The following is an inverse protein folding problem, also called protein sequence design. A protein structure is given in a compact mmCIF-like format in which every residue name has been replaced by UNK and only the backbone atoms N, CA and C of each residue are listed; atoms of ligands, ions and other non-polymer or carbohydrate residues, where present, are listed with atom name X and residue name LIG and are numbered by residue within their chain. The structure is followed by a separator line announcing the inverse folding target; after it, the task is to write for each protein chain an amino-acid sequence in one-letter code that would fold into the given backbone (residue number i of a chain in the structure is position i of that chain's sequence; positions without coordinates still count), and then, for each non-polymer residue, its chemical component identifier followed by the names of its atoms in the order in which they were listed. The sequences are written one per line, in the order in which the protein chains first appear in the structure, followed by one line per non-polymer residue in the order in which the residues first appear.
data_IF_134792153245
#
_entry.id   IF_134792153245
#
_cell.length_a   1.000
_cell.length_b   1.000
_cell.length_c   1.000
_cell.angle_alpha   90.00
_cell.angle_beta   90.00
_cell.angle_gamma   90.00
#
_symmetry.space_group_name_H-M   'P 1'
#
loop_
_entity.id
_entity.type
_entity.pdbx_description
1 polymer ?
#
# COMPACT_ATOMS: atom_id res chain seq x y z
N UNK A 1 -46.76 -16.74 -10.84
CA UNK A 1 -46.39 -17.14 -12.14
C UNK A 1 -45.11 -15.91 -12.47
N UNK A 2 -44.50 -15.05 -11.82
CA UNK A 2 -44.04 -14.02 -12.04
C UNK A 2 -42.99 -14.34 -11.03
N UNK A 3 -42.80 -14.46 -9.87
CA UNK A 3 -41.82 -14.78 -8.66
C UNK A 3 -41.16 -15.92 -8.94
N UNK A 4 -41.39 -17.22 -10.11
CA UNK A 4 -40.97 -18.64 -10.54
C UNK A 4 -40.04 -18.12 -11.89
N UNK A 5 -40.36 -17.22 -12.43
CA UNK A 5 -39.68 -16.42 -13.84
C UNK A 5 -38.23 -15.40 -13.15
N UNK A 6 -38.50 -14.62 -11.91
CA UNK A 6 -37.33 -14.20 -11.64
C UNK A 6 -36.56 -14.61 -10.84
N UNK A 7 -36.70 -16.23 -9.96
CA UNK A 7 -35.83 -16.95 -9.45
C UNK A 7 -35.16 -17.81 -10.81
N UNK A 8 -35.64 -18.18 -11.76
CA UNK A 8 -35.77 -18.88 -13.16
C UNK A 8 -33.84 -17.31 -13.54
N UNK A 9 -34.44 -16.53 -13.53
CA UNK A 9 -33.87 -15.66 -14.39
C UNK A 9 -32.56 -15.63 -13.47
N UNK A 10 -32.57 -15.25 -12.18
CA UNK A 10 -31.37 -15.18 -11.16
C UNK A 10 -30.83 -16.32 -11.16
N UNK A 11 -31.25 -17.52 -12.03
CA UNK A 11 -30.63 -18.77 -11.88
C UNK A 11 -29.78 -19.11 -13.24
N UNK A 12 -29.48 -17.87 -13.95
CA UNK A 12 -28.67 -18.11 -15.31
C UNK A 12 -27.56 -18.48 -15.18
N UNK A 13 -27.01 -19.37 -15.29
CA UNK A 13 -25.32 -19.87 -15.10
C UNK A 13 -24.52 -18.78 -15.74
N UNK A 14 -23.89 -18.26 -14.49
CA UNK A 14 -23.14 -17.41 -14.54
C UNK A 14 -21.97 -17.89 -15.58
N UNK A 15 -21.63 -17.34 -16.61
CA UNK A 15 -20.57 -17.42 -17.61
C UNK A 15 -18.83 -17.52 -16.72
N UNK A 16 -18.13 -18.66 -16.99
CA UNK A 16 -17.00 -18.63 -15.91
C UNK A 16 -16.31 -17.05 -16.61
N UNK A 17 -16.18 -16.61 -15.41
CA UNK A 17 -15.10 -15.66 -15.24
C UNK A 17 -13.54 -15.74 -15.46
N UNK A 18 -13.23 -15.21 -16.62
CA UNK A 18 -11.69 -14.91 -16.64
C UNK A 18 -10.83 -14.05 -16.10
N UNK A 19 -11.94 -13.35 -16.16
CA UNK A 19 -11.17 -11.91 -15.39
C UNK A 19 -10.38 -11.98 -14.38
N UNK A 20 -9.63 -10.95 -14.02
CA UNK A 20 -8.72 -11.18 -12.68
C UNK A 20 -9.26 -10.79 -11.67
N UNK A 21 -9.30 -12.04 -10.72
CA UNK A 21 -10.15 -11.89 -9.32
C UNK A 21 -9.31 -10.96 -8.53
N UNK A 22 -8.59 -10.41 -8.68
CA UNK A 22 -7.49 -9.55 -7.72
C UNK A 22 -7.00 -9.89 -6.41
N UNK A 23 -7.57 -11.43 -5.98
CA UNK A 23 -6.76 -11.82 -4.90
C UNK A 23 -5.43 -12.71 -4.70
N UNK A 24 -5.19 -12.81 -6.21
CA UNK A 24 -3.36 -12.82 -5.89
C UNK A 24 -2.88 -11.78 -6.00
N UNK A 25 -3.40 -10.75 -5.97
CA UNK A 25 -2.25 -9.37 -5.55
C UNK A 25 -2.71 -9.57 -4.32
N UNK A 26 -4.11 -9.63 -3.93
CA UNK A 26 -3.61 -9.65 -2.36
C UNK A 26 -3.33 -10.35 -1.54
N UNK A 27 -3.10 -11.64 -1.72
CA UNK A 27 -2.02 -12.20 -0.78
C UNK A 27 -0.55 -12.05 -0.97
N UNK A 28 -0.52 -11.76 -2.20
CA UNK A 28 0.94 -11.72 -2.48
C UNK A 28 1.86 -10.11 -1.89
N UNK A 29 0.96 -9.55 -1.92
CA UNK A 29 1.54 -7.83 -1.16
C UNK A 29 0.27 -7.23 0.01
N UNK A 30 0.62 -8.97 0.70
CA UNK A 30 0.18 -8.53 1.93
C UNK A 30 1.45 -8.45 3.13
N UNK A 31 0.96 -7.45 3.72
CA UNK A 31 1.90 -7.11 4.86
C UNK A 31 1.26 -6.84 6.12
N UNK A 32 1.98 -7.08 7.39
CA UNK A 32 1.02 -7.53 8.64
C UNK A 32 -0.02 -7.52 8.28
N UNK A 33 -0.81 -8.47 7.82
CA UNK A 33 -2.42 -8.32 7.57
C UNK A 33 -2.85 -7.17 7.24
N UNK A 34 -2.45 -6.43 6.27
CA UNK A 34 -2.81 -4.91 5.42
C UNK A 34 -1.95 -5.29 4.09
N UNK A 35 -2.88 -5.46 2.83
CA UNK A 35 -3.05 -5.00 1.56
C UNK A 35 -1.96 -3.98 1.19
N UNK A 36 -1.08 -4.05 0.82
CA UNK A 36 -0.05 -3.41 -0.16
C UNK A 36 -0.82 -3.11 -1.54
N UNK A 37 -0.96 -1.70 -2.02
CA UNK A 37 -1.05 -1.39 -3.63
C UNK A 37 -0.01 -1.51 -4.56
N UNK A 38 1.25 -1.44 -3.65
CA UNK A 38 2.35 -1.32 -4.31
C UNK A 38 3.76 -1.47 -3.58
N UNK A 39 4.16 -2.18 -4.47
CA UNK A 39 5.22 -3.25 -4.41
C UNK A 39 6.76 -2.79 -5.05
N UNK A 40 7.78 -2.62 -4.74
CA UNK A 40 8.92 -1.98 -4.70
C UNK A 40 10.00 -2.48 -5.61
N UNK A 41 9.99 -2.38 -7.08
CA UNK A 41 10.52 -3.45 -8.13
C UNK A 41 11.85 -3.44 -7.75
N UNK A 42 12.37 -4.40 -8.30
CA UNK A 42 13.69 -5.13 -8.10
C UNK A 42 14.91 -4.19 -8.19
N UNK A 43 14.38 -3.28 -9.16
CA UNK A 43 15.76 -2.32 -9.18
C UNK A 43 15.92 -0.96 -8.66
N UNK A 44 14.70 -0.93 -7.47
CA UNK A 44 14.81 0.08 -6.55
C UNK A 44 15.72 0.25 -5.83
N UNK A 45 16.49 1.21 -5.76
CA UNK A 45 17.97 0.89 -4.75
C UNK A 45 17.86 2.81 -3.88
N UNK A 46 18.51 2.49 -2.45
CA UNK A 46 18.45 3.42 -1.61
C UNK A 46 19.42 4.51 -2.51
N UNK A 47 18.54 5.73 -2.75
CA UNK A 47 19.48 7.31 -3.14
C UNK A 47 20.65 7.35 -2.06
N UNK A 48 21.73 7.81 -3.24
CA UNK A 48 23.14 7.88 -2.82
C UNK A 48 23.23 9.45 -2.21
N UNK A 49 22.53 10.41 -2.88
CA UNK A 49 22.24 11.86 -2.52
C UNK A 49 21.64 11.98 -1.18
N UNK A 50 22.42 12.65 -0.51
CA UNK A 50 21.70 13.70 0.43
C UNK A 50 20.59 14.49 0.46
N UNK A 51 19.27 14.25 1.08
CA UNK A 51 17.58 14.83 0.44
C UNK A 51 17.38 15.41 2.16
N UNK A 52 16.38 16.83 1.99
CA UNK A 52 15.92 16.87 3.17
C UNK A 52 14.33 17.06 2.58
N UNK A 53 13.39 16.38 3.24
CA UNK A 53 11.80 16.92 3.40
C UNK A 53 11.76 17.94 4.49
N UNK A 54 11.18 18.71 3.84
CA UNK A 54 10.41 19.96 4.83
C UNK A 54 8.70 19.75 5.27
N UNK A 55 8.22 19.19 6.20
CA UNK A 55 6.99 18.46 6.12
C UNK A 55 6.16 20.08 6.91
N UNK A 56 5.07 20.09 6.01
CA UNK A 56 4.22 21.31 6.47
C UNK A 56 2.87 20.88 6.87
N UNK A 57 2.62 21.38 8.03
CA UNK A 57 1.00 21.07 8.54
C UNK A 57 0.39 22.54 8.79
N UNK A 58 -0.84 22.46 8.43
CA UNK A 58 -1.92 24.02 8.42
C UNK A 58 -1.08 25.24 8.09
N UNK A 59 0.21 24.90 7.07
CA UNK A 59 0.93 26.48 6.75
C UNK A 59 2.34 26.41 7.85
N UNK A 60 2.24 25.78 8.86
CA UNK A 60 3.93 25.80 9.59
C UNK A 60 4.17 24.87 9.59
N UNK A 61 6.07 24.90 9.64
CA UNK A 61 6.64 24.23 9.28
C UNK A 61 6.66 23.06 10.80
N UNK A 62 6.48 21.77 10.46
CA UNK A 62 6.95 20.71 11.50
C UNK A 62 8.09 20.60 11.76
N UNK A 63 8.21 21.61 13.01
CA UNK A 63 10.11 21.17 13.82
C UNK A 63 9.72 20.31 14.87
N UNK A 64 9.76 18.73 14.38
CA UNK A 64 9.40 18.35 15.37
C UNK A 64 10.55 16.67 14.76
N UNK A 65 11.67 16.07 14.84
CA UNK A 65 12.73 15.27 14.87
C UNK A 65 12.36 14.91 13.09
N UNK A 66 13.49 15.41 12.69
CA UNK A 66 13.79 14.50 11.09
C UNK A 66 14.10 13.45 11.35
N UNK A 67 13.18 12.75 10.98
CA UNK A 67 13.02 11.25 10.51
C UNK A 67 13.77 10.79 9.59
N UNK A 68 15.53 10.69 10.12
CA UNK A 68 16.48 10.42 8.78
C UNK A 68 15.67 9.14 8.35
N UNK A 69 15.28 8.12 7.91
CA UNK A 69 15.20 6.44 8.18
C UNK A 69 16.20 5.95 7.64
N UNK A 70 17.40 6.90 8.05
CA UNK A 70 19.20 5.62 7.62
C UNK A 70 20.15 6.33 8.61
N UNK A 71 19.13 6.90 9.79
CA UNK A 71 20.14 7.02 10.70
C UNK A 71 19.52 6.52 12.30
N UNK A 72 19.30 5.89 12.89
CA UNK A 72 19.43 5.27 13.80
C UNK A 72 21.18 5.00 14.22
N UNK A 73 22.28 5.76 14.44
CA UNK A 73 23.48 5.83 15.01
C UNK A 73 23.40 6.41 16.06
N UNK A 74 23.88 5.81 17.26
CA UNK A 74 23.20 6.50 18.74
C UNK A 74 24.40 7.87 18.69
N UNK A 75 23.40 8.93 19.66
CA UNK A 75 24.31 9.82 19.90
C UNK A 75 25.72 9.68 20.52
N UNK A 76 26.16 10.47 19.85
CA UNK A 76 27.82 10.46 20.45
C UNK A 76 27.54 11.43 21.56
N UNK A 77 27.60 10.84 22.76
CA UNK A 77 27.42 12.15 23.88
C UNK A 77 29.12 12.48 23.77
N UNK A 78 29.76 13.72 23.90
CA UNK A 78 30.89 14.12 24.25
C UNK A 78 30.96 14.37 25.78
N UNK A 79 31.67 13.31 26.45
CA UNK A 79 32.74 13.76 27.59
C UNK A 79 33.95 12.68 27.19
#
# INVERSE_FOLDING_TARGET
MRAAEEALAAKKYEEPSFELSGKLAEESSRYRGITLLFSEPSEARKPTQRWRLYVFKDGEPLNGKWKRRNQMEKPIEPE
#
